data_IF_639545435591
#
_entry.id   IF_639545435591
#
_cell.length_a   1.000
_cell.length_b   1.000
_cell.length_c   1.000
_cell.angle_alpha   90.00
_cell.angle_beta   90.00
_cell.angle_gamma   90.00
#
_symmetry.space_group_name_H-M   'P 1'
#
loop_
_entity.id
_entity.type
_entity.pdbx_description
1 polymer ?
#
# COMPACT_ATOMS: atom_id res chain seq x y z
N UNK A 1 -36.37 -28.54 -13.02
CA UNK A 1 -35.19 -28.07 -14.41
C UNK A 1 -34.04 -27.64 -13.80
N UNK A 2 -33.07 -28.35 -14.35
CA UNK A 2 -30.97 -27.94 -13.25
C UNK A 2 -31.29 -26.96 -14.16
N UNK A 3 -30.97 -25.54 -12.86
CA UNK A 3 -30.13 -24.82 -13.09
C UNK A 3 -29.41 -24.36 -13.58
N UNK A 4 -28.80 -23.69 -14.74
CA UNK A 4 -27.53 -23.82 -15.71
C UNK A 4 -26.45 -23.94 -15.07
N UNK A 5 -25.19 -24.75 -14.89
CA UNK A 5 -24.29 -24.69 -14.75
C UNK A 5 -23.32 -23.15 -14.51
N UNK A 6 -22.83 -22.62 -13.50
CA UNK A 6 -22.45 -21.74 -13.75
C UNK A 6 -20.92 -21.50 -14.44
N UNK A 7 -20.80 -20.52 -15.43
CA UNK A 7 -19.82 -20.73 -15.86
C UNK A 7 -18.39 -19.52 -15.31
N UNK A 8 -17.11 -19.52 -15.47
CA UNK A 8 -16.23 -19.44 -14.79
C UNK A 8 -15.81 -18.74 -13.36
N UNK A 9 -15.12 -18.04 -13.07
CA UNK A 9 -14.98 -17.57 -11.71
C UNK A 9 -14.73 -16.85 -11.13
N UNK A 10 -16.14 -16.73 -10.16
CA UNK A 10 -16.47 -15.03 -9.58
C UNK A 10 -16.07 -14.86 -8.40
N UNK A 11 -15.59 -13.52 -7.91
CA UNK A 11 -15.65 -13.45 -6.25
C UNK A 11 -16.13 -12.38 -5.57
N UNK A 12 -17.05 -12.19 -4.90
CA UNK A 12 -17.64 -11.31 -3.69
C UNK A 12 -16.42 -10.76 -3.17
N UNK A 13 -16.16 -8.97 -3.40
CA UNK A 13 -15.46 -8.42 -2.42
C UNK A 13 -16.56 -7.49 -1.21
N UNK A 14 -16.06 -7.52 -0.40
CA UNK A 14 -16.54 -6.69 0.78
C UNK A 14 -15.66 -5.82 1.76
N UNK A 15 -16.01 -4.10 1.36
CA UNK A 15 -15.38 -3.56 1.80
C UNK A 15 -15.15 -3.37 3.69
N UNK A 16 -14.40 -2.56 4.01
CA UNK A 16 -14.43 -2.24 5.20
C UNK A 16 -15.59 -1.19 6.02
N UNK A 17 -15.12 -1.36 7.35
CA UNK A 17 -16.22 0.44 8.16
C UNK A 17 -15.98 1.38 7.69
N UNK A 18 -16.97 2.44 7.50
CA UNK A 18 -16.46 3.96 7.01
C UNK A 18 -15.87 4.15 5.61
N UNK A 19 -15.28 3.03 4.85
CA UNK A 19 -14.97 2.94 3.85
C UNK A 19 -15.93 2.48 2.42
N UNK A 20 -15.48 1.88 1.49
CA UNK A 20 -15.69 1.64 0.24
C UNK A 20 -15.07 1.05 -0.62
N UNK A 21 -15.67 0.26 -1.82
CA UNK A 21 -14.84 -0.18 -2.59
C UNK A 21 -13.75 -0.03 -3.06
N UNK A 22 -12.76 0.78 -2.47
CA UNK A 22 -11.92 1.62 -2.72
C UNK A 22 -10.63 0.86 -1.35
N UNK A 23 -11.28 0.51 -0.77
CA UNK A 23 -10.57 -0.16 0.80
C UNK A 23 -9.79 -1.64 -0.01
N UNK A 24 -9.75 -2.14 -1.23
CA UNK A 24 -9.72 -3.13 -1.82
C UNK A 24 -8.71 -2.57 -2.32
N UNK A 25 -8.09 -1.61 -2.65
CA UNK A 25 -7.32 -1.03 -3.54
C UNK A 25 -7.21 -1.81 -5.03
N UNK A 26 -6.11 -2.17 -5.56
CA UNK A 26 -6.06 -2.37 -6.82
C UNK A 26 -6.36 -4.05 -7.23
N UNK A 27 -7.01 -4.58 -6.05
CA UNK A 27 -7.34 -5.82 -5.81
C UNK A 27 -8.20 -6.39 -6.90
N UNK A 28 -9.63 -5.80 -7.42
CA UNK A 28 -10.86 -5.55 -8.16
C UNK A 28 -10.19 -6.06 -9.74
N UNK A 29 -9.04 -4.76 -9.99
CA UNK A 29 -8.00 -4.70 -11.14
C UNK A 29 -7.39 -6.29 -11.61
N UNK A 30 -6.62 -6.54 -10.23
CA UNK A 30 -5.92 -7.43 -10.45
C UNK A 30 -6.69 -8.83 -10.45
N UNK A 31 -8.04 -9.00 -9.99
CA UNK A 31 -8.43 -10.40 -9.89
C UNK A 31 -9.70 -10.34 -11.33
N UNK A 32 -9.75 -9.16 -12.05
CA UNK A 32 -10.10 -9.18 -13.28
C UNK A 32 -9.13 -9.13 -15.09
N UNK A 33 -8.00 -9.54 -14.38
CA UNK A 33 -6.85 -10.15 -15.55
C UNK A 33 -6.31 -11.20 -15.41
N UNK A 34 -6.72 -11.83 -14.68
CA UNK A 34 -6.83 -13.31 -14.57
C UNK A 34 -8.11 -13.97 -14.54
N UNK A 35 -9.08 -13.69 -15.12
CA UNK A 35 -10.54 -13.56 -15.67
C UNK A 35 -11.23 -14.08 -14.38
N UNK A 36 -11.02 -13.62 -13.27
CA UNK A 36 -12.41 -13.42 -12.48
C UNK A 36 -12.78 -12.55 -12.67
N UNK A 37 -14.43 -12.80 -12.36
CA UNK A 37 -15.42 -11.25 -12.26
C UNK A 37 -15.48 -11.28 -10.87
N UNK A 38 -15.24 -9.73 -10.92
CA UNK A 38 -15.65 -8.99 -9.49
C UNK A 38 -16.85 -8.71 -8.82
N UNK A 39 -17.73 -9.08 -7.65
CA UNK A 39 -18.96 -8.23 -7.68
C UNK A 39 -18.79 -7.23 -6.20
N UNK A 40 -19.03 -6.45 -5.93
CA UNK A 40 -19.07 -5.57 -4.61
C UNK A 40 -20.36 -4.94 -4.32
N UNK A 41 -20.73 -4.75 -3.00
CA UNK A 41 -21.54 -4.96 -2.53
C UNK A 41 -21.55 -3.56 -1.74
N UNK A 42 -22.30 -2.36 -1.73
CA UNK A 42 -22.12 -0.93 -1.00
C UNK A 42 -23.29 -1.17 0.69
N UNK A 43 -22.22 -1.72 1.14
CA UNK A 43 -23.23 -1.82 2.82
C UNK A 43 -24.22 -0.89 2.90
N UNK A 44 -25.06 -0.93 3.99
CA UNK A 44 -26.04 -0.49 4.59
C UNK A 44 -25.58 1.02 5.22
N UNK A 45 -26.02 1.81 5.22
CA UNK A 45 -25.32 3.10 5.78
C UNK A 45 -23.87 3.88 5.44
N UNK A 46 -23.33 3.20 4.21
CA UNK A 46 -22.22 3.55 3.45
C UNK A 46 -22.28 4.32 2.02
N UNK A 47 -21.38 5.00 1.77
CA UNK A 47 -21.44 6.11 0.19
C UNK A 47 -22.17 7.20 0.22
N UNK A 48 -22.75 7.20 1.54
CA UNK A 48 -23.78 8.68 2.16
C UNK A 48 -22.74 9.44 3.00
N UNK A 49 -23.57 9.72 3.87
CA UNK A 49 -22.38 10.18 5.34
C UNK A 49 -22.51 9.12 6.72
N UNK A 50 -21.75 9.37 7.37
CA UNK A 50 -21.48 8.90 8.88
C UNK A 50 -22.95 8.65 9.46
N UNK A 51 -23.75 9.38 9.43
CA UNK A 51 -25.20 9.87 10.17
C UNK A 51 -25.94 8.05 10.14
N UNK A 52 -25.55 7.71 8.20
CA UNK A 52 -26.34 6.64 7.97
C UNK A 52 -26.02 5.77 8.33
N UNK A 53 -24.95 5.20 8.82
CA UNK A 53 -24.92 4.41 9.99
C UNK A 53 -25.61 4.20 11.43
N UNK A 54 -25.74 5.19 11.54
CA UNK A 54 -26.72 5.31 13.25
C UNK A 54 -27.95 3.85 13.11
N UNK A 55 -28.58 4.13 12.11
CA UNK A 55 -29.97 3.21 12.40
C UNK A 55 -29.48 1.79 12.01
N UNK A 56 -28.44 1.53 11.12
CA UNK A 56 -28.21 0.35 11.12
C UNK A 56 -27.58 -0.85 11.72
N UNK A 57 -28.16 -2.08 11.89
CA UNK A 57 -26.82 -3.14 12.59
C UNK A 57 -26.38 -4.28 12.15
N UNK A 58 -25.65 -5.39 12.94
CA UNK A 58 -24.83 -6.26 12.27
C UNK A 58 -25.46 -7.05 10.72
N UNK A 59 -27.12 -7.29 11.65
CA UNK A 59 -27.90 -8.33 10.48
C UNK A 59 -27.78 -7.65 9.29
N UNK A 60 -28.30 -6.70 9.38
CA UNK A 60 -28.51 -5.55 8.26
C UNK A 60 -26.97 -5.87 6.44
N UNK A 61 -26.05 -5.99 7.33
CA UNK A 61 -24.75 -6.08 6.45
C UNK A 61 -24.37 -7.47 6.30
N UNK A 62 -24.82 -8.12 7.32
CA UNK A 62 -24.57 -9.53 6.98
C UNK A 62 -25.66 -10.36 5.74
N UNK A 63 -27.28 -9.37 6.48
CA UNK A 63 -28.03 -10.09 5.22
C UNK A 63 -28.02 -9.37 3.89
N UNK A 64 -27.49 -8.31 3.80
CA UNK A 64 -27.21 -7.20 2.38
C UNK A 64 -26.15 -8.14 1.72
N UNK A 65 -24.59 -8.46 2.45
CA UNK A 65 -23.99 -9.58 1.77
C UNK A 65 -24.07 -11.59 1.51
N UNK A 66 -25.16 -11.94 2.28
CA UNK A 66 -25.63 -13.04 1.97
C UNK A 66 -26.61 -13.17 0.75
N UNK A 67 -27.25 -11.69 0.64
CA UNK A 67 -28.39 -11.82 -0.58
C UNK A 67 -27.01 -11.56 -1.99
N UNK A 68 -26.40 -10.98 -2.15
CA UNK A 68 -25.37 -10.89 -2.76
C UNK A 68 -24.70 -12.05 -3.69
N UNK A 69 -24.37 -12.64 -2.26
CA UNK A 69 -23.82 -14.08 -2.68
C UNK A 69 -24.72 -15.34 -2.98
N UNK A 70 -25.75 -15.17 -2.42
CA UNK A 70 -27.45 -16.13 -3.43
C UNK A 70 -27.37 -16.01 -4.59
N UNK A 71 -27.55 -14.52 -5.25
CA UNK A 71 -27.41 -14.23 -6.08
C UNK A 71 -26.57 -14.66 -7.14
N UNK A 72 -25.37 -14.88 -7.05
CA UNK A 72 -23.88 -15.05 -7.32
C UNK A 72 -23.21 -16.51 -7.51
N UNK A 73 -23.27 -17.02 -6.13
CA UNK A 73 -22.93 -18.46 -6.17
C UNK A 73 -23.17 -19.47 -7.06
N UNK A 74 -24.31 -19.47 -7.29
CA UNK A 74 -24.83 -20.30 -8.76
C UNK A 74 -24.23 -20.08 -9.93
N UNK A 75 -24.13 -18.57 -10.53
CA UNK A 75 -23.96 -18.66 -11.62
C UNK A 75 -22.68 -18.26 -12.21
N UNK A 76 -21.54 -18.82 -11.03
CA UNK A 76 -20.08 -19.68 -11.31
C UNK A 76 -19.84 -21.12 -11.19
N UNK A 77 -18.93 -21.59 -12.01
CA UNK A 77 -18.60 -22.70 -11.61
C UNK A 77 -17.48 -22.76 -10.45
N UNK A 78 -16.45 -21.95 -9.75
CA UNK A 78 -15.85 -21.39 -8.82
C UNK A 78 -16.70 -19.68 -7.95
N UNK A 79 -16.18 -19.90 -7.17
CA UNK A 79 -16.76 -18.70 -6.68
C UNK A 79 -16.30 -18.23 -4.83
N UNK A 80 -15.52 -17.14 -5.19
CA UNK A 80 -14.53 -16.75 -3.94
C UNK A 80 -15.40 -15.88 -3.23
N UNK A 81 -14.77 -15.55 -1.96
CA UNK A 81 -15.71 -14.67 -1.15
C UNK A 81 -14.10 -13.77 -0.22
N UNK A 82 -14.34 -12.90 -0.46
CA UNK A 82 -13.01 -11.68 0.04
C UNK A 82 -13.74 -10.42 0.46
N UNK A 83 -12.98 -10.49 2.09
CA UNK A 83 -13.09 -8.70 2.58
C UNK A 83 -12.28 -8.66 3.21
N UNK A 84 -11.66 -6.92 3.59
CA UNK A 84 -11.10 -6.45 3.85
C UNK A 84 -11.94 -5.72 5.90
N UNK A 85 -11.37 -5.69 6.59
CA UNK A 85 -11.50 -5.04 8.01
C UNK A 85 -12.73 -5.92 8.49
N UNK A 86 -13.97 -4.85 8.74
CA UNK A 86 -15.17 -5.53 8.76
C UNK A 86 -15.75 -6.17 7.50
N UNK A 87 -15.78 -5.93 6.95
CA UNK A 87 -15.82 -6.86 5.40
C UNK A 87 -15.17 -8.38 5.59
N UNK A 88 -14.04 -8.34 6.07
CA UNK A 88 -13.80 -10.10 6.48
C UNK A 88 -14.16 -10.29 7.44
N UNK A 89 -14.60 -9.90 8.28
CA UNK A 89 -15.76 -10.35 9.38
C UNK A 89 -16.75 -10.71 8.94
N UNK A 90 -17.78 -9.96 8.07
CA UNK A 90 -19.17 -10.15 7.14
C UNK A 90 -18.76 -11.56 6.58
N UNK A 91 -17.77 -11.63 5.82
CA UNK A 91 -16.54 -12.41 4.78
C UNK A 91 -16.88 -14.16 5.60
N UNK A 92 -16.32 -13.92 6.93
CA UNK A 92 -16.15 -14.94 7.70
C UNK A 92 -17.29 -15.93 8.07
N UNK A 93 -18.18 -14.72 8.68
CA UNK A 93 -19.37 -14.72 9.09
C UNK A 93 -20.55 -15.68 7.93
N UNK A 94 -20.43 -15.06 6.92
CA UNK A 94 -21.15 -15.74 5.49
C UNK A 94 -21.32 -17.01 5.15
N UNK A 95 -19.49 -17.50 4.87
CA UNK A 95 -19.22 -18.63 4.76
C UNK A 95 -19.45 -19.40 5.76
N UNK A 96 -19.67 -19.30 6.89
CA UNK A 96 -19.65 -20.09 8.18
C UNK A 96 -21.28 -20.26 7.90
N UNK A 97 -22.20 -19.15 7.65
CA UNK A 97 -23.46 -19.61 7.82
C UNK A 97 -23.92 -19.97 6.19
N UNK A 98 -23.35 -19.68 5.19
CA UNK A 98 -24.07 -20.73 3.90
C UNK A 98 -23.09 -21.89 3.75
N UNK A 99 -22.19 -22.33 4.76
CA UNK A 99 -21.41 -23.85 4.31
C UNK A 99 -20.47 -23.73 3.28
N UNK A 100 -20.16 -22.65 3.08
CA UNK A 100 -19.56 -22.32 1.29
C UNK A 100 -18.18 -23.42 1.55
N UNK A 101 -18.90 -23.49 0.11
CA UNK A 101 -17.64 -24.69 -0.61
C UNK A 101 -17.28 -25.24 -1.91
N UNK A 102 -17.62 -23.57 -2.53
CA UNK A 102 -17.79 -23.12 -4.22
C UNK A 102 -16.55 -22.69 -4.71
N UNK A 103 -15.56 -22.41 -3.72
CA UNK A 103 -14.43 -21.59 -3.56
C UNK A 103 -13.39 -21.48 -2.31
N UNK A 104 -12.87 -20.51 -2.57
CA UNK A 104 -11.81 -20.13 -0.84
C UNK A 104 -12.25 -18.54 -0.17
N UNK A 105 -11.89 -18.61 0.41
CA UNK A 105 -12.52 -17.39 1.17
C UNK A 105 -11.30 -16.56 1.60
N UNK A 106 -10.95 -15.59 1.56
CA UNK A 106 -9.65 -14.50 1.66
C UNK A 106 -10.22 -13.08 2.86
N UNK A 107 -9.54 -13.47 3.98
CA UNK A 107 -9.86 -12.34 4.98
C UNK A 107 -8.54 -11.66 5.15
N UNK A 108 -8.84 -10.41 4.99
CA UNK A 108 -7.78 -9.38 4.73
C UNK A 108 -8.02 -7.86 6.16
N UNK A 109 -7.06 -8.16 7.09
CA UNK A 109 -6.81 -7.23 7.96
C UNK A 109 -7.96 -8.05 8.96
N UNK A 110 -8.49 -8.64 9.17
CA UNK A 110 -9.76 -9.19 9.78
C UNK A 110 -9.57 -8.63 11.59
N UNK A 111 -10.47 -7.53 12.14
CA UNK A 111 -10.53 -7.33 13.48
C UNK A 111 -10.97 -7.86 14.40
N UNK A 112 -10.88 -9.42 14.46
CA UNK A 112 -11.12 -10.24 15.62
C UNK A 112 -11.09 -9.58 17.25
N UNK A 113 -9.81 -9.30 17.05
CA UNK A 113 -9.55 -8.16 18.69
C UNK A 113 -9.11 -6.88 18.18
N UNK A 114 -9.63 -6.09 18.86
CA UNK A 114 -9.50 -4.40 18.50
C UNK A 114 -8.60 -4.14 19.44
N UNK A 115 -7.03 -4.70 19.35
CA UNK A 115 -6.28 -4.33 20.60
C UNK A 115 -4.76 -4.32 19.62
N UNK A 116 -4.90 -3.10 18.24
CA UNK A 116 -3.72 -3.11 17.90
C UNK A 116 -3.36 -1.88 18.55
N UNK A 117 -1.97 -1.42 18.31
CA UNK A 117 -1.25 -0.34 19.35
C UNK A 117 -1.61 0.91 19.13
N UNK A 118 -2.43 1.90 17.95
CA UNK A 118 -3.16 2.99 18.07
C UNK A 118 -4.37 2.71 18.88
N UNK A 119 -4.85 1.39 19.14
CA UNK A 119 -5.92 1.70 20.10
C UNK A 119 -6.12 2.48 21.47
N UNK A 120 -6.84 3.38 22.01
CA UNK A 120 -6.40 3.67 22.98
C UNK A 120 -6.83 2.64 24.46
N UNK A 121 -6.04 3.13 25.36
CA UNK A 121 -5.72 1.96 26.58
C UNK A 121 -7.50 2.00 26.89
N UNK A 122 -8.27 2.88 27.25
CA UNK A 122 -9.63 3.06 27.87
C UNK A 122 -10.55 2.36 26.96
N UNK A 123 -10.57 1.57 25.48
CA UNK A 123 -10.89 1.18 24.69
C UNK A 123 -12.36 0.34 25.46
N UNK A 124 -11.82 -0.47 26.38
CA UNK A 124 -12.79 -1.44 27.16
C UNK A 124 -14.10 -1.03 27.70
N UNK A 125 -13.91 0.73 28.21
CA UNK A 125 -15.16 1.56 28.85
C UNK A 125 -16.22 1.58 27.51
N UNK A 126 -16.09 1.21 26.08
CA UNK A 126 -16.75 1.47 25.34
C UNK A 126 -18.37 0.28 25.45
N UNK A 127 -17.91 -0.79 26.55
CA UNK A 127 -18.73 -1.62 26.79
C UNK A 127 -19.99 -1.07 27.66
N UNK A 128 -19.71 -0.81 28.60
CA UNK A 128 -20.70 0.03 29.78
C UNK A 128 -20.91 0.95 28.89
N UNK A 129 -20.74 2.01 28.36
CA UNK A 129 -21.29 3.20 27.24
C UNK A 129 -21.97 2.49 26.50
N UNK A 130 -22.18 1.48 26.15
CA UNK A 130 -23.53 1.09 24.89
C UNK A 130 -24.55 0.47 25.83
N UNK A 131 -24.46 0.50 27.34
CA UNK A 131 -25.64 0.95 27.94
C UNK A 131 -26.19 1.84 28.34
N UNK A 132 -25.63 3.05 28.18
CA UNK A 132 -26.04 4.38 28.37
C UNK A 132 -27.38 4.76 27.54
N UNK A 133 -28.11 4.76 27.44
CA UNK A 133 -29.08 4.95 26.36
C UNK A 133 -28.98 6.40 25.73
N UNK A 134 -28.74 6.69 24.29
CA UNK A 134 -28.53 7.48 23.22
C UNK A 134 -26.33 8.00 23.53
N UNK A 135 -25.92 7.77 24.19
CA UNK A 135 -24.42 8.12 24.13
C UNK A 135 -24.11 7.34 23.21
N UNK A 136 -24.09 6.08 22.55
CA UNK A 136 -22.80 5.53 21.78
C UNK A 136 -23.17 5.86 20.51
N UNK A 137 -24.92 6.41 20.22
CA UNK A 137 -25.05 6.98 19.09
C UNK A 137 -24.54 9.28 18.88
N UNK A 138 -24.09 9.52 20.48
CA UNK A 138 -23.89 10.78 20.10
C UNK A 138 -21.88 10.82 20.01
N UNK A 139 -21.58 9.96 20.47
CA UNK A 139 -19.91 9.96 20.18
C UNK A 139 -19.70 9.55 19.19
N UNK A 140 -18.47 10.06 18.56
CA UNK A 140 -17.88 10.01 17.18
C UNK A 140 -16.37 9.40 17.38
N UNK A 141 -16.10 8.43 16.32
CA UNK A 141 -14.94 7.99 16.60
C UNK A 141 -14.12 8.28 15.26
N UNK A 142 -13.60 9.14 15.42
CA UNK A 142 -12.47 9.47 14.22
C UNK A 142 -11.85 8.85 13.52
N UNK A 143 -11.52 8.53 12.50
CA UNK A 143 -10.35 7.83 11.62
C UNK A 143 -9.08 9.04 11.42
N UNK A 144 -8.31 8.97 12.42
CA UNK A 144 -7.27 9.81 13.09
C UNK A 144 -5.77 9.02 12.25
N UNK A 145 -4.70 10.28 12.03
CA UNK A 145 -3.48 9.80 11.29
C UNK A 145 -2.81 8.96 12.60
N UNK A 146 -2.47 7.61 11.50
CA UNK A 146 -1.91 7.57 10.08
C UNK A 146 -2.79 7.03 9.32
N UNK A 147 -4.23 6.84 9.20
CA UNK A 147 -5.39 6.26 8.75
C UNK A 147 -5.13 4.77 8.40
N UNK A 148 -4.64 4.00 9.15
CA UNK A 148 -3.80 2.69 8.77
C UNK A 148 -3.05 2.47 7.52
N UNK A 149 -2.22 3.31 7.36
CA UNK A 149 -1.36 3.48 6.28
C UNK A 149 -0.26 3.94 7.08
N UNK A 150 1.24 2.99 6.76
CA UNK A 150 2.48 3.24 7.57
C UNK A 150 3.22 4.30 6.02
N UNK A 151 2.96 3.94 4.62
CA UNK A 151 3.43 4.88 3.76
C UNK A 151 3.12 6.27 3.82
N UNK A 152 4.40 6.77 4.22
CA UNK A 152 4.09 8.39 4.30
C UNK A 152 3.41 9.51 2.82
N UNK A 153 4.15 8.98 2.02
CA UNK A 153 3.57 9.38 0.63
C UNK A 153 1.84 9.09 0.51
N UNK A 154 1.34 7.68 0.45
CA UNK A 154 0.18 7.59 0.69
C UNK A 154 -0.57 8.33 1.21
N UNK A 155 0.12 8.30 2.79
CA UNK A 155 -1.10 8.68 3.99
C UNK A 155 -0.83 10.44 3.79
N UNK A 156 -0.20 10.98 3.01
CA UNK A 156 -0.15 12.56 2.62
C UNK A 156 -1.61 12.63 1.38
N UNK A 157 -1.64 11.82 0.37
CA UNK A 157 -2.52 11.96 -0.47
C UNK A 157 -3.67 11.13 0.39
N UNK A 158 -4.14 10.57 1.46
CA UNK A 158 -5.09 10.47 1.51
C UNK A 158 -5.59 11.40 2.76
N UNK A 159 -5.00 12.27 3.17
CA UNK A 159 -4.86 13.46 4.25
C UNK A 159 -4.71 14.47 3.36
N UNK A 160 -5.00 14.66 2.11
CA UNK A 160 -5.43 15.74 1.16
C UNK A 160 -6.52 15.59 0.37
N UNK A 161 -6.88 14.25 0.45
CA UNK A 161 -8.36 14.13 0.11
C UNK A 161 -9.52 14.30 1.10
N UNK A 162 -9.22 13.84 1.89
CA UNK A 162 -10.19 14.50 3.12
C UNK A 162 -10.02 15.68 3.18
N UNK A 163 -9.03 16.30 3.11
CA UNK A 163 -9.31 17.75 3.28
C UNK A 163 -9.81 18.67 2.12
N UNK A 164 -9.68 18.14 1.01
CA UNK A 164 -11.15 18.19 -0.05
C UNK A 164 -12.15 17.75 0.02
N UNK A 165 -12.77 17.31 0.92
CA UNK A 165 -13.75 17.06 0.93
C UNK A 165 -14.31 15.25 0.26
N UNK A 166 -13.11 14.79 -0.16
CA UNK A 166 -13.37 13.52 -0.89
C UNK A 166 -14.31 12.66 -0.37
N UNK A 167 -15.63 11.97 -0.85
CA UNK A 167 -16.44 10.65 0.15
C UNK A 167 -15.71 9.44 -0.23
N UNK A 168 -14.56 9.34 -0.29
CA UNK A 168 -14.02 8.07 -0.17
C UNK A 168 -14.03 7.23 0.77
N UNK A 169 -13.37 7.13 1.69
CA UNK A 169 -14.04 7.06 2.85
C UNK A 169 -14.53 8.20 4.08
N UNK A 170 -14.93 7.52 4.91
CA UNK A 170 -15.73 8.59 6.30
C UNK A 170 -14.71 8.98 7.06
N UNK A 171 -14.18 10.33 7.63
CA UNK A 171 -13.78 10.90 8.59
C UNK A 171 -13.74 10.04 10.19
N UNK A 172 -14.87 9.72 10.52
CA UNK A 172 -15.83 9.56 11.48
C UNK A 172 -16.64 8.62 11.89
N UNK A 173 -16.49 7.80 12.53
CA UNK A 173 -18.23 6.74 12.49
C UNK A 173 -18.85 6.64 13.71
N UNK A 174 -20.47 6.51 14.12
CA UNK A 174 -20.77 6.06 15.51
C UNK A 174 -20.19 5.50 16.26
N UNK A 175 -20.00 5.88 17.24
CA UNK A 175 -19.69 4.74 18.82
C UNK A 175 -20.92 3.35 18.26
N UNK A 176 -21.91 3.76 18.17
CA UNK A 176 -22.83 2.77 18.08
C UNK A 176 -22.78 1.74 16.61
N UNK A 177 -22.19 2.33 15.94
CA UNK A 177 -21.62 1.12 14.90
C UNK A 177 -20.44 0.60 15.09
N UNK A 178 -19.41 1.01 15.83
CA UNK A 178 -18.65 -0.41 16.37
C UNK A 178 -19.43 -0.99 17.29
N UNK A 179 -20.13 -0.84 18.26
CA UNK A 179 -21.12 -1.59 18.83
C UNK A 179 -21.71 -3.45 18.24
N UNK A 180 -22.16 -2.76 16.62
CA UNK A 180 -22.81 -3.87 15.56
C UNK A 180 -20.78 -4.73 15.40
N UNK A 181 -19.91 -3.74 14.60
CA UNK A 181 -18.73 -4.73 14.68
C UNK A 181 -18.53 -5.42 15.72
N UNK A 182 -18.50 -4.83 17.21
CA UNK A 182 -18.38 -5.98 18.46
C UNK A 182 -19.24 -6.99 18.34
N UNK A 183 -20.69 -7.14 17.49
CA UNK A 183 -21.43 -8.23 17.21
C UNK A 183 -20.98 -9.38 16.33
N UNK A 184 -20.37 -8.66 15.14
CA UNK A 184 -19.31 -9.45 14.29
C UNK A 184 -18.16 -10.34 14.82
N UNK A 185 -17.82 -9.74 15.75
CA UNK A 185 -16.66 -10.05 16.32
C UNK A 185 -16.74 -11.09 17.42
N UNK A 186 -18.15 -11.21 17.94
CA UNK A 186 -18.78 -12.09 18.66
C UNK A 186 -18.90 -13.63 17.65
N UNK A 187 -19.55 -13.17 16.64
CA UNK A 187 -20.37 -14.26 15.80
C UNK A 187 -19.21 -14.86 15.28
N UNK A 188 -17.81 -13.93 14.60
CA UNK A 188 -16.54 -15.21 14.25
C UNK A 188 -16.05 -15.64 15.37
N UNK A 189 -15.81 -15.34 16.71
CA UNK A 189 -15.11 -15.99 17.60
C UNK A 189 -16.27 -17.05 18.31
N UNK A 190 -17.09 -17.41 18.03
CA UNK A 190 -18.39 -18.75 18.38
C UNK A 190 -18.21 -19.55 16.56
N UNK A 191 -17.86 -18.58 15.81
CA UNK A 191 -17.81 -19.38 14.71
C UNK A 191 -17.29 -20.19 13.60
N UNK A 192 -15.73 -19.28 13.48
CA UNK A 192 -14.52 -19.41 12.99
C UNK A 192 -14.65 -21.14 12.37
N UNK A 193 -14.52 -22.02 13.52
CA UNK A 193 -14.24 -23.61 13.57
C UNK A 193 -16.01 -24.21 12.59
N UNK A 194 -16.35 -23.63 12.68
CA UNK A 194 -17.84 -23.96 11.47
C UNK A 194 -17.29 -23.51 9.67
N UNK A 195 -16.33 -22.95 9.55
CA UNK A 195 -16.25 -22.48 8.47
C UNK A 195 -15.42 -23.80 7.56
N UNK A 196 -16.21 -23.94 6.05
CA UNK A 196 -15.85 -25.22 5.50
C UNK A 196 -14.79 -24.80 4.64
N UNK A 197 -14.58 -23.91 3.62
CA UNK A 197 -13.78 -23.73 2.20
C UNK A 197 -12.38 -23.50 3.23
N UNK A 198 -11.19 -23.42 2.11
CA UNK A 198 -9.63 -23.24 2.47
C UNK A 198 -10.21 -21.53 2.79
N UNK A 199 -9.32 -21.14 3.71
CA UNK A 199 -9.21 -19.93 3.93
C UNK A 199 -7.82 -19.12 4.21
N UNK A 200 -7.60 -18.16 3.49
CA UNK A 200 -6.37 -17.09 3.35
C UNK A 200 -6.37 -16.12 3.97
N UNK A 201 -5.75 -16.19 5.69
CA UNK A 201 -5.55 -15.04 6.24
C UNK A 201 -4.22 -13.61 6.19
N UNK A 202 -4.79 -12.75 6.16
CA UNK A 202 -3.58 -11.86 5.65
C UNK A 202 -3.81 -10.57 6.39
N UNK A 203 -2.32 -10.86 7.34
CA UNK A 203 -2.49 -9.55 8.11
C UNK A 203 -0.84 -8.61 8.57
N UNK A 204 -1.17 -7.41 8.91
CA UNK A 204 -0.14 -7.05 8.77
C UNK A 204 0.48 -7.01 10.21
N UNK A 205 2.05 -7.33 10.76
CA UNK A 205 2.52 -7.31 11.42
C UNK A 205 2.45 -6.29 12.81
N UNK A 206 2.36 -4.68 11.85
CA UNK A 206 2.32 -3.68 12.74
C UNK A 206 0.93 -3.03 12.54
N UNK A 207 -0.40 -4.14 12.99
CA UNK A 207 -1.50 -3.18 12.38
C UNK A 207 -1.76 -1.98 13.33
N UNK A 208 -2.08 -1.35 13.76
CA UNK A 208 -2.90 0.02 14.17
C UNK A 208 -3.76 -0.40 15.26
N UNK A 209 -4.91 -1.23 14.60
CA UNK A 209 -6.22 -1.63 14.84
C UNK A 209 -6.84 -2.56 15.93
N UNK A 210 -5.75 -3.46 14.80
CA UNK A 210 -6.48 -5.01 15.15
C UNK A 210 -4.47 -6.20 15.46
N UNK A 211 -4.25 -6.09 16.34
CA UNK A 211 -2.85 -7.16 16.23
C UNK A 211 -2.86 -8.58 15.74
N UNK A 212 -1.80 -8.45 15.52
CA UNK A 212 -1.49 -10.50 14.95
C UNK A 212 -2.35 -10.97 15.36
N UNK A 213 -2.68 -11.27 16.93
CA UNK A 213 -3.65 -12.40 17.41
C UNK A 213 -5.07 -12.50 16.70
N UNK A 214 -5.46 -11.70 16.38
CA UNK A 214 -6.70 -12.05 15.11
C UNK A 214 -6.29 -12.81 14.26
N UNK A 215 -4.65 -13.03 13.89
CA UNK A 215 -4.44 -13.43 12.86
C UNK A 215 -3.92 -15.08 13.27
N UNK A 216 -3.54 -15.12 14.11
CA UNK A 216 -3.56 -16.56 14.77
C UNK A 216 -4.61 -16.84 15.72
N UNK A 217 -5.63 -16.19 15.91
CA UNK A 217 -7.12 -16.63 16.57
C UNK A 217 -7.98 -17.51 15.21
N UNK A 218 -7.52 -17.16 14.27
CA UNK A 218 -8.19 -17.62 13.10
C UNK A 218 -7.59 -18.41 12.20
N UNK A 219 -6.10 -18.43 12.18
CA UNK A 219 -4.64 -19.81 11.57
C UNK A 219 -5.36 -20.88 13.07
N UNK A 220 -5.53 -20.95 14.19
CA UNK A 220 -6.27 -22.05 15.18
C UNK A 220 -7.40 -22.38 15.20
N UNK A 221 -8.47 -21.92 14.54
CA UNK A 221 -10.09 -21.46 14.85
C UNK A 221 -10.06 -22.32 13.52
N UNK A 222 -10.16 -21.69 12.37
CA UNK A 222 -10.90 -22.17 10.91
C UNK A 222 -10.14 -23.49 10.44
N UNK A 223 -10.60 -24.92 10.09
CA UNK A 223 -9.89 -25.74 9.71
C UNK A 223 -8.57 -26.09 8.65
N UNK A 224 -8.62 -25.05 7.85
CA UNK A 224 -8.26 -25.40 6.81
C UNK A 224 -7.63 -23.47 6.48
N UNK A 225 -6.34 -23.11 6.79
CA UNK A 225 -5.86 -22.09 6.56
C UNK A 225 -4.15 -21.83 6.37
N UNK A 226 -4.15 -20.99 5.12
CA UNK A 226 -2.86 -20.34 4.99
C UNK A 226 -3.14 -18.73 5.64
N UNK A 227 -1.68 -18.49 6.20
CA UNK A 227 -1.37 -16.76 7.11
C UNK A 227 -0.42 -16.30 6.70
N UNK A 228 -0.72 -15.02 6.12
CA UNK A 228 0.35 -14.95 5.22
C UNK A 228 0.97 -13.05 6.38
N UNK A 229 2.00 -13.17 7.08
CA UNK A 229 2.29 -11.83 7.90
C UNK A 229 2.69 -10.78 6.88
N UNK A 230 2.23 -9.84 7.13
CA UNK A 230 2.84 -8.35 6.37
C UNK A 230 4.00 -7.86 7.22
N UNK A 231 5.28 -7.48 6.45
CA UNK A 231 6.19 -6.76 7.69
C UNK A 231 6.15 -5.20 7.41
N UNK A 232 5.54 -4.65 6.71
CA UNK A 232 5.84 -3.11 5.82
C UNK A 232 5.01 -2.60 5.83
N UNK A 233 3.59 -2.70 6.11
CA UNK A 233 2.24 -2.26 6.43
C UNK A 233 1.59 -2.01 7.58
N UNK A 234 0.26 -1.24 7.85
CA UNK A 234 -0.39 -1.08 8.99
C UNK A 234 -1.65 -1.37 8.22
N UNK A 235 -3.17 -0.59 8.84
CA UNK A 235 -4.12 -1.48 8.87
C UNK A 235 -4.31 -1.68 7.76
N UNK A 236 -4.57 -0.87 6.53
CA UNK A 236 -5.62 -0.82 5.23
C UNK A 236 -4.03 -1.59 3.85
N UNK A 237 -3.84 -2.64 3.96
CA UNK A 237 -2.71 -3.22 3.80
C UNK A 237 -3.01 -3.52 2.09
N UNK A 238 -4.11 -3.63 1.70
CA UNK A 238 -4.58 -3.04 0.34
C UNK A 238 -3.66 -2.17 -0.65
N UNK A 239 -3.52 -1.30 0.06
CA UNK A 239 -3.61 0.26 -0.03
C UNK A 239 -1.22 0.79 0.40
N UNK A 240 -1.51 -0.10 1.46
CA UNK A 240 -0.08 0.38 1.62
C UNK A 240 0.91 0.31 1.07
N UNK A 241 2.28 0.09 1.41
CA UNK A 241 3.38 -0.46 1.51
C UNK A 241 3.31 -2.22 0.72
N UNK A 242 2.95 -2.74 1.07
CA UNK A 242 2.68 -4.42 0.86
C UNK A 242 1.86 -4.49 0.11
N UNK A 243 1.17 -3.90 -0.42
CA UNK A 243 -0.13 -4.11 -1.33
C UNK A 243 0.28 -4.80 -2.75
N UNK A 244 1.51 -4.79 -3.26
CA UNK A 244 1.54 -5.89 -4.48
C UNK A 244 1.82 -7.33 -3.70
N UNK A 245 2.32 -7.47 -2.80
CA UNK A 245 2.36 -9.18 -1.75
C UNK A 245 1.07 -9.25 -1.64
N UNK A 246 0.12 -8.70 -1.04
CA UNK A 246 -1.35 -8.75 -0.78
C UNK A 246 -2.05 -9.22 -1.67
N UNK A 247 -1.93 -8.41 -3.12
CA UNK A 247 -2.28 -9.10 -4.33
C UNK A 247 -1.76 -10.35 -4.70
N UNK A 248 -0.45 -10.95 -4.65
CA UNK A 248 0.15 -11.78 -5.27
C UNK A 248 -0.15 -12.96 -4.39
N UNK A 249 -0.07 -12.71 -3.17
CA UNK A 249 -0.62 -13.48 -2.53
C UNK A 249 -1.67 -14.32 -1.96
N UNK A 250 -3.03 -13.25 -2.22
CA UNK A 250 -4.66 -13.52 -2.90
C UNK A 250 -4.03 -14.86 -4.58
N UNK A 251 -3.62 -14.17 -5.66
CA UNK A 251 -3.74 -14.70 -6.17
C UNK A 251 -2.95 -16.79 -6.44
N UNK A 252 -2.18 -16.07 -5.94
CA UNK A 252 -1.74 -17.28 -6.05
C UNK A 252 -2.25 -18.22 -4.85
N UNK A 253 -3.04 -17.75 -3.59
CA UNK A 253 -3.91 -18.49 -2.82
C UNK A 253 -5.18 -19.18 -3.70
N UNK A 254 -5.86 -18.20 -4.79
CA UNK A 254 -7.03 -18.50 -5.23
C UNK A 254 -6.52 -19.45 -6.82
N UNK A 255 -5.22 -19.92 -6.78
CA UNK A 255 -4.70 -20.65 -7.94
C UNK A 255 -4.10 -20.42 -9.29
N UNK A 256 -4.07 -18.96 -9.32
CA UNK A 256 -3.59 -17.94 -10.61
C UNK A 256 -2.23 -17.50 -10.41
N UNK A 257 -1.87 -17.70 -11.55
CA UNK A 257 -0.28 -16.95 -11.55
C UNK A 257 -0.49 -15.15 -11.38
N UNK A 258 0.34 -14.52 -9.93
CA UNK A 258 0.57 -13.59 -10.13
C UNK A 258 1.19 -13.02 -11.14
N UNK A 259 2.35 -13.24 -11.92
CA UNK A 259 2.45 -12.72 -12.86
C UNK A 259 1.44 -11.75 -14.16
N UNK A 260 0.24 -13.11 -14.03
CA UNK A 260 -0.60 -12.49 -15.01
C UNK A 260 -1.44 -11.27 -14.92
N UNK A 261 -1.14 -11.53 -13.35
CA UNK A 261 -2.24 -9.92 -13.05
C UNK A 261 -1.75 -8.72 -12.65
N UNK A 262 -0.32 -8.71 -13.03
CA UNK A 262 0.78 -7.46 -12.80
C UNK A 262 0.45 -6.74 -14.32
N UNK A 263 0.14 -5.37 -13.97
CA UNK A 263 0.09 -4.93 -15.41
C UNK A 263 1.47 -4.69 -15.47
N UNK A 264 1.83 -5.51 -17.01
CA UNK A 264 2.64 -5.12 -17.55
C UNK A 264 2.93 -3.68 -17.78
N UNK A 265 3.38 -3.36 -17.05
CA UNK A 265 4.30 -1.99 -17.05
C UNK A 265 3.89 -1.53 -18.71
N UNK A 266 3.19 -0.44 -18.65
CA UNK A 266 2.52 0.31 -19.95
C UNK A 266 3.93 0.38 -20.20
N UNK A 267 4.44 0.11 -21.61
CA UNK A 267 5.84 0.79 -21.98
C UNK A 267 5.84 1.81 -21.82
N UNK A 268 6.48 2.73 -20.99
CA UNK A 268 6.36 4.12 -21.01
C UNK A 268 6.20 4.31 -22.38
N UNK A 269 5.42 5.21 -23.12
CA UNK A 269 5.44 6.22 -24.43
C UNK A 269 6.76 6.77 -24.14
N UNK A 270 7.79 6.44 -24.30
CA UNK A 270 8.51 7.56 -24.53
C UNK A 270 8.32 8.84 -25.44
N UNK A 271 7.71 9.59 -24.76
CA UNK A 271 7.90 10.76 -25.54
C UNK A 271 8.58 11.98 -25.53
N UNK A 272 9.39 11.80 -26.09
CA UNK A 272 10.43 13.21 -26.42
C UNK A 272 10.14 14.08 -26.10
N UNK A 273 11.16 14.54 -25.39
CA UNK A 273 11.50 16.00 -24.76
C UNK A 273 11.48 17.15 -25.73
N UNK A 274 11.35 17.79 -25.68
CA UNK A 274 11.68 18.83 -26.48
C UNK A 274 13.39 19.68 -25.75
N UNK A 275 14.39 20.20 -26.60
CA UNK A 275 15.88 20.32 -25.71
C UNK A 275 15.41 21.75 -25.10
N UNK A 276 14.14 22.68 -24.94
CA UNK A 276 14.28 23.10 -24.33
C UNK A 276 13.85 22.81 -22.81
N UNK A 277 12.74 21.88 -22.68
CA UNK A 277 12.51 21.32 -21.63
C UNK A 277 13.39 20.28 -20.69
N UNK A 278 13.77 19.44 -21.87
CA UNK A 278 15.28 18.85 -21.03
C UNK A 278 16.17 20.02 -20.55
N UNK A 279 16.76 21.27 -21.10
CA UNK A 279 17.66 22.33 -20.09
C UNK A 279 17.01 22.72 -19.06
N UNK A 280 16.00 22.93 -18.82
CA UNK A 280 15.12 23.50 -17.85
C UNK A 280 15.05 22.12 -16.59
N UNK A 281 15.20 21.04 -16.85
CA UNK A 281 15.01 19.91 -16.06
C UNK A 281 16.01 19.35 -15.27
N UNK A 282 17.32 19.57 -16.48
CA UNK A 282 18.44 19.34 -15.95
C UNK A 282 19.24 20.81 -15.49
N UNK A 283 18.84 21.69 -15.63
CA UNK A 283 18.73 22.79 -14.76
C UNK A 283 18.39 22.99 -13.34
N UNK A 284 17.02 22.48 -13.21
CA UNK A 284 16.53 22.37 -11.63
C UNK A 284 16.94 20.97 -11.00
N UNK A 285 17.81 20.03 -11.66
CA UNK A 285 18.49 18.81 -11.29
C UNK A 285 20.32 19.52 -10.85
N UNK A 286 20.70 19.89 -11.32
CA UNK A 286 21.84 20.66 -11.37
C UNK A 286 21.93 21.68 -10.35
N UNK A 287 20.86 22.31 -10.22
CA UNK A 287 20.77 22.89 -8.84
C UNK A 287 20.64 22.76 -7.40
N UNK A 288 19.45 21.58 -7.52
CA UNK A 288 19.22 21.21 -6.51
C UNK A 288 20.52 20.17 -5.77
N UNK A 289 21.29 19.75 -7.10
CA UNK A 289 22.93 18.97 -6.09
C UNK A 289 24.00 20.00 -5.82
N UNK A 290 23.80 21.11 -6.39
CA UNK A 290 25.24 22.29 -5.72
C UNK A 290 24.49 23.13 -4.72
N UNK A 291 23.53 23.39 -4.48
CA UNK A 291 22.58 24.25 -3.15
C UNK A 291 22.37 23.03 -2.39
N UNK A 292 22.72 21.47 -2.12
CA UNK A 292 22.65 21.03 -1.05
C UNK A 292 21.29 20.54 -0.74
N UNK A 293 20.51 21.32 -1.58
CA UNK A 293 18.38 20.72 -1.48
C UNK A 293 18.80 19.02 -2.12
N UNK A 294 19.65 18.28 -2.13
CA UNK A 294 19.07 16.96 -2.30
C UNK A 294 17.87 15.82 -2.39
N UNK A 295 16.42 16.75 -1.62
CA UNK A 295 15.62 16.11 -1.47
C UNK A 295 15.09 17.09 -2.80
N UNK A 296 15.36 18.03 -3.48
CA UNK A 296 14.59 18.87 -5.05
C UNK A 296 14.62 17.73 -5.87
N UNK A 297 15.40 16.97 -5.88
CA UNK A 297 16.04 16.21 -7.27
C UNK A 297 15.24 14.65 -7.32
N UNK A 298 14.42 14.35 -6.35
CA UNK A 298 13.53 12.99 -5.90
C UNK A 298 12.41 13.53 -6.91
N UNK A 299 11.88 14.16 -7.16
CA UNK A 299 10.65 14.95 -7.83
C UNK A 299 10.62 14.92 -9.25
N UNK A 300 12.11 15.48 -9.66
CA UNK A 300 12.44 15.01 -10.88
C UNK A 300 12.92 13.60 -11.79
N UNK A 301 13.04 12.69 -10.71
CA UNK A 301 13.11 11.93 -11.45
C UNK A 301 11.98 10.49 -11.70
N UNK A 302 12.06 9.47 -12.75
CA UNK A 302 10.92 8.87 -12.23
C UNK A 302 10.44 7.60 -11.92
N UNK A 303 9.71 7.08 -11.56
CA UNK A 303 9.48 6.25 -10.06
C UNK A 303 10.47 5.03 -10.71
N UNK A 304 10.61 4.97 -11.52
CA UNK A 304 11.78 3.80 -12.13
C UNK A 304 13.09 3.93 -12.58
N UNK A 305 13.79 5.15 -12.54
CA UNK A 305 14.52 5.56 -12.19
C UNK A 305 15.75 4.27 -12.22
N UNK A 306 16.28 4.18 -13.04
CA UNK A 306 17.72 3.60 -13.03
C UNK A 306 19.14 4.09 -12.77
N UNK A 307 19.84 4.23 -11.52
CA UNK A 307 20.98 4.90 -11.08
C UNK A 307 21.84 4.46 -11.35
N UNK A 308 23.31 4.68 -11.98
CA UNK A 308 24.62 3.96 -11.78
C UNK A 308 25.77 4.88 -11.64
N UNK A 309 26.78 4.07 -10.60
CA UNK A 309 28.17 4.86 -10.85
C UNK A 309 28.87 3.36 -11.03
N UNK A 310 29.95 3.56 -11.85
CA UNK A 310 30.61 2.80 -12.70
C UNK A 310 32.18 3.10 -12.33
N UNK A 311 32.32 3.36 -10.65
CA UNK A 311 33.40 3.81 -10.37
C UNK A 311 33.95 2.77 -8.41
N UNK A 312 34.81 3.52 -8.34
CA UNK A 312 35.06 2.41 -6.68
C UNK A 312 35.18 3.97 -5.62
N UNK A 313 34.04 3.95 -5.34
CA UNK A 313 33.92 5.61 -4.33
C UNK A 313 32.82 4.50 -3.54
N UNK A 314 32.36 6.04 -2.22
CA UNK A 314 31.46 5.18 -1.79
C UNK A 314 29.85 4.95 -2.02
N UNK A 315 29.97 5.59 -3.43
CA UNK A 315 28.43 5.78 -3.15
C UNK A 315 28.24 4.45 -4.67
N UNK A 316 29.82 3.90 -5.29
CA UNK A 316 29.20 2.73 -6.00
C UNK A 316 28.18 1.69 -6.14
N UNK A 317 27.67 1.44 -6.95
CA UNK A 317 26.28 0.70 -7.27
C UNK A 317 25.48 0.91 -8.30
N UNK A 318 24.58 0.31 -8.13
CA UNK A 318 23.47 0.41 -8.97
C UNK A 318 21.85 0.67 -8.21
N UNK A 319 21.16 1.21 -8.16
CA UNK A 319 20.26 1.56 -7.48
C UNK A 319 18.72 1.90 -8.65
N UNK A 320 17.97 1.03 -8.54
CA UNK A 320 16.55 0.45 -9.57
C UNK A 320 15.30 1.54 -9.30
N UNK A 321 15.30 2.21 -8.71
CA UNK A 321 14.39 2.75 -8.30
C UNK A 321 14.42 3.93 -7.71
N UNK A 322 13.61 4.95 -7.37
CA UNK A 322 13.29 6.22 -6.72
C UNK A 322 13.77 6.09 -5.43
N UNK A 323 13.21 5.00 -4.30
CA UNK A 323 13.40 4.21 -2.65
C UNK A 323 15.08 4.18 -2.70
N UNK A 324 15.87 3.31 -3.67
CA UNK A 324 17.31 3.31 -3.84
C UNK A 324 17.94 3.98 -4.01
N UNK A 325 17.26 5.46 -4.61
CA UNK A 325 17.97 6.52 -4.75
C UNK A 325 18.43 7.29 -3.82
N UNK A 326 17.03 7.89 -3.02
CA UNK A 326 17.35 8.20 -1.78
C UNK A 326 17.70 7.87 -0.75
N UNK A 327 18.12 6.52 -0.34
CA UNK A 327 19.05 5.56 0.64
C UNK A 327 20.54 6.08 -0.21
N UNK A 328 20.66 6.12 -1.27
CA UNK A 328 21.55 6.70 -1.58
C UNK A 328 21.99 7.90 -1.12
N UNK A 329 21.24 8.95 -1.28
CA UNK A 329 21.60 10.39 -0.97
C UNK A 329 22.02 10.00 0.84
N UNK A 330 20.80 9.44 1.50
CA UNK A 330 21.23 9.26 2.75
C UNK A 330 22.35 8.45 3.96
N UNK A 331 22.97 7.87 2.65
CA UNK A 331 24.31 7.35 2.77
C UNK A 331 25.43 7.92 2.65
N UNK A 332 24.89 8.97 1.50
CA UNK A 332 26.16 10.29 1.49
C UNK A 332 26.15 11.10 2.28
N UNK A 333 24.76 11.31 3.43
CA UNK A 333 24.91 11.96 4.13
C UNK A 333 25.70 11.56 5.77
N UNK A 334 25.13 10.11 5.58
CA UNK A 334 26.02 9.78 6.72
C UNK A 334 27.63 9.48 6.79
N UNK A 335 27.85 9.13 5.52
CA UNK A 335 29.47 8.63 5.14
C UNK A 335 30.28 10.65 5.48
N UNK A 336 29.39 11.81 5.60
CA UNK A 336 30.02 12.96 5.70
C UNK A 336 29.98 13.27 7.02
N UNK A 337 29.39 12.61 8.22
CA UNK A 337 29.33 12.61 9.58
C UNK A 337 28.42 13.74 10.16
N UNK A 338 27.71 14.01 9.21
CA UNK A 338 26.73 15.82 9.42
C UNK A 338 27.73 16.74 8.98
N UNK A 339 28.64 16.65 8.25
CA UNK A 339 28.76 17.79 7.33
C UNK A 339 28.61 17.81 6.46
N UNK A 340 29.19 19.29 5.32
CA UNK A 340 28.44 19.39 4.30
C UNK A 340 28.78 18.82 2.85
N UNK A 341 27.98 18.58 2.33
CA UNK A 341 28.85 17.55 1.19
C UNK A 341 28.50 18.84 0.02
N UNK A 342 29.81 18.94 -0.27
CA UNK A 342 29.87 20.07 -1.58
C UNK A 342 29.76 19.39 -2.90
N UNK A 343 28.48 19.79 -3.88
CA UNK A 343 28.74 19.01 -4.94
C UNK A 343 28.67 20.28 -5.89
N UNK A 344 29.48 20.26 -7.28
CA UNK A 344 29.71 21.57 -7.75
C UNK A 344 29.57 20.76 -9.47
N UNK A 345 29.03 21.51 -10.17
CA UNK A 345 29.14 21.36 -12.26
C UNK A 345 30.80 21.94 -12.38
N UNK A 346 31.52 21.01 -13.17
CA UNK A 346 32.46 21.40 -13.04
C UNK A 346 32.60 21.97 -14.84
N UNK A 347 31.20 21.52 -15.43
CA UNK A 347 30.84 22.05 -16.97
C UNK A 347 29.33 22.35 -16.80
N UNK A 348 29.65 23.22 -18.15
CA UNK A 348 27.97 23.42 -18.43
C UNK A 348 27.37 22.20 -18.99
N UNK A 349 26.26 21.82 -18.67
CA UNK A 349 25.15 20.60 -19.21
C UNK A 349 25.64 20.80 -20.85
N UNK A 350 25.55 19.80 -21.83
CA UNK A 350 25.50 19.49 -22.89
C UNK A 350 24.42 18.56 -23.34
N UNK A 351 23.20 19.49 -24.11
CA UNK A 351 22.24 18.57 -24.65
C UNK A 351 22.26 17.48 -26.18
N UNK A 352 22.16 16.57 -25.93
CA UNK A 352 21.69 15.93 -27.45
C UNK A 352 20.99 14.83 -26.88
N UNK A 353 19.98 15.62 -28.15
CA UNK A 353 18.59 14.52 -28.20
C UNK A 353 17.75 14.46 -26.83
N UNK A 354 17.81 13.25 -26.23
CA UNK A 354 17.14 12.70 -25.35
C UNK A 354 18.07 12.75 -23.73
N UNK A 355 18.91 12.91 -23.98
CA UNK A 355 20.51 13.07 -22.80
C UNK A 355 20.92 14.26 -22.71
N UNK A 356 21.62 14.54 -21.58
CA UNK A 356 22.80 15.22 -20.42
C UNK A 356 23.68 14.90 -20.43
N UNK A 357 24.57 15.45 -20.67
CA UNK A 357 25.97 15.04 -20.14
C UNK A 357 27.00 16.57 -19.08
N UNK A 358 27.03 16.50 -18.14
CA UNK A 358 27.87 17.40 -17.47
C UNK A 358 29.00 16.70 -16.58
N UNK A 359 29.84 17.53 -16.37
CA UNK A 359 31.33 17.48 -15.20
C UNK A 359 30.65 17.57 -13.71
N UNK A 360 30.74 16.79 -12.88
CA UNK A 360 30.92 16.83 -11.09
C UNK A 360 31.61 16.20 -10.10
N UNK A 361 32.25 17.27 -9.55
CA UNK A 361 33.04 17.10 -8.24
C UNK A 361 31.85 17.35 -7.17
N UNK A 362 32.27 16.12 -6.33
CA UNK A 362 32.26 15.96 -4.98
C UNK A 362 33.47 15.87 -3.96
N UNK A 363 32.78 17.02 -2.79
CA UNK A 363 34.03 17.05 -1.57
C UNK A 363 32.64 16.92 -0.60
N UNK A 364 33.86 16.32 0.50
CA UNK A 364 33.37 16.17 2.39
C UNK A 364 34.80 15.87 3.28
N UNK A 365 34.40 16.03 3.98
CA UNK A 365 35.33 15.55 5.45
C UNK A 365 34.53 14.41 6.33
N UNK A 366 34.68 13.39 5.48
CA UNK A 366 34.50 11.92 6.09
C UNK A 366 35.86 11.76 7.64
N UNK A 367 34.77 11.31 9.06
CA UNK A 367 36.34 11.62 10.30
C UNK A 367 37.47 12.43 9.81
N UNK A 368 37.50 13.09 9.97
CA UNK A 368 38.95 13.92 9.52
C UNK A 368 39.83 14.12 8.39
N UNK A 369 39.33 13.16 7.66
CA UNK A 369 39.79 12.73 6.71
C UNK A 369 39.08 13.59 5.35
N UNK A 370 39.46 14.53 3.94
CA UNK A 370 39.38 14.76 3.03
C UNK A 370 38.95 14.17 1.86
N UNK A 371 37.71 13.65 1.21
CA UNK A 371 37.16 12.74 0.54
C UNK A 371 36.58 13.15 -0.66
N UNK A 372 37.26 13.57 -1.74
CA UNK A 372 36.98 13.68 -3.53
C UNK A 372 36.75 13.06 -3.87
N UNK A 373 35.64 13.15 -5.00
CA UNK A 373 35.74 12.45 -7.10
C UNK A 373 35.47 13.33 -7.56
N UNK A 374 35.67 13.42 -8.69
CA UNK A 374 35.36 14.07 -9.74
C UNK A 374 35.18 13.19 -11.51
N UNK A 375 34.02 13.47 -11.95
CA UNK A 375 33.66 12.68 -13.12
C UNK A 375 32.84 13.28 -13.77
N UNK A 376 31.80 12.30 -15.08
CA UNK A 376 30.82 13.08 -15.68
C UNK A 376 29.65 12.46 -15.57
N UNK A 377 28.60 13.27 -15.24
CA UNK A 377 27.26 12.45 -14.98
C UNK A 377 26.57 12.46 -16.30
N UNK A 378 26.20 11.68 -16.80
CA UNK A 378 25.03 11.04 -17.51
C UNK A 378 23.29 11.47 -17.77
N UNK A 379 22.75 11.41 -17.87
CA UNK A 379 21.38 11.86 -17.89
C UNK A 379 20.53 11.45 -19.19
N UNK A 380 19.59 10.34 -19.06
CA UNK A 380 18.29 10.43 -20.41
C UNK A 380 16.67 10.97 -19.57
N UNK A 381 16.40 11.84 -20.50
CA UNK A 381 15.41 12.16 -19.91
C UNK A 381 14.05 11.84 -20.99
N UNK A 382 12.72 11.95 -20.22
CA UNK A 382 11.60 11.32 -21.06
C UNK A 382 10.68 11.71 -20.01
N UNK A 383 9.72 12.48 -21.14
CA UNK A 383 8.16 12.36 -20.48
C UNK A 383 8.79 13.31 -19.21
N UNK A 384 9.03 14.45 -18.91
CA UNK A 384 9.27 15.51 -18.37
C UNK A 384 9.94 14.99 -17.41
N UNK A 385 11.37 13.47 -16.72
CA UNK A 385 11.17 13.17 -15.85
C UNK A 385 12.90 12.63 -16.45
N UNK A 386 13.48 12.73 -15.16
CA UNK A 386 15.24 11.85 -15.37
C UNK A 386 14.31 10.34 -15.54
N UNK A 387 14.99 9.94 -16.11
CA UNK A 387 14.82 7.87 -16.52
C UNK A 387 16.13 7.23 -15.84
N UNK A 388 17.02 7.73 -16.41
CA UNK A 388 18.50 6.64 -15.78
C UNK A 388 19.38 8.03 -15.75
N UNK A 389 20.54 7.60 -14.75
CA UNK A 389 21.68 8.39 -14.44
C UNK A 389 22.61 7.53 -14.20
N UNK A 390 23.69 8.29 -15.27
CA UNK A 390 25.34 7.21 -14.93
C UNK A 390 26.51 8.21 -14.47
N UNK A 391 26.86 8.00 -13.58
CA UNK A 391 28.09 8.71 -13.05
C UNK A 391 29.40 7.74 -13.60
N UNK A 392 30.07 8.21 -14.24
CA UNK A 392 31.60 7.73 -14.88
C UNK A 392 32.23 8.18 -14.16
N UNK A 393 33.59 8.07 -13.46
CA UNK A 393 34.96 8.64 -12.79
C UNK A 393 35.75 9.29 -13.99
N UNK A 394 36.72 10.45 -13.75
CA UNK A 394 37.37 11.10 -14.76
C UNK A 394 38.54 9.58 -14.38
N UNK A 395 39.11 9.32 -15.54
CA UNK A 395 40.38 8.72 -15.41
C UNK A 395 41.67 9.15 -14.74
N UNK A 396 41.96 8.78 -13.44
CA UNK A 396 43.05 9.01 -12.71
C UNK A 396 42.92 9.74 -11.22
N UNK A 397 41.79 9.52 -10.63
CA UNK A 397 41.78 9.59 -9.05
C UNK A 397 41.78 8.27 -8.63
N UNK A 398 42.95 7.71 -8.04
CA UNK A 398 42.96 6.82 -7.45
C UNK A 398 42.97 7.43 -5.76
N UNK A 399 42.03 6.53 -4.82
CA UNK A 399 41.61 7.09 -3.71
C UNK A 399 42.96 6.05 -3.11
N UNK A 400 43.86 7.57 -3.35
CA UNK A 400 45.31 7.70 -2.50
C UNK A 400 44.10 7.88 -0.66
N UNK A 401 43.98 6.76 0.12
CA UNK A 401 44.35 6.73 1.55
C UNK A 401 45.65 6.86 1.39
N UNK A 402 45.45 8.51 2.33
CA UNK A 402 46.92 9.13 2.99
C UNK A 402 47.51 8.22 3.59
N UNK A 403 48.14 7.88 3.07
CA UNK A 403 49.85 6.87 4.42
C UNK A 403 50.34 8.14 5.26
N UNK A 404 50.10 8.20 6.22
CA UNK A 404 50.49 8.85 7.09
C UNK A 404 50.12 9.17 8.93
#
# INVERSE_FOLDING_TARGET
>A
MKAPKGAGTGALLIHGLGGTQYDLGPMHKALRRVGVETHAVTLPGHGGQPDDLLPVVAEDWLDSVTRAYDELVDKYETFHVMGMCMGALLALALCERRQHRKGQLVALSAPVFIDGWSTPWYRFLRYPVYHIPGLSARIRVDEDEPFGIKNDLVRAVVKAKFERGDNFHYRWVPLACVRQVDRLRRWVLGGAHRIACPTLVVHAREDELTSLRSADFLEAAVPDVRKVVLEDSYHMICVDNDREQVVSSVLDFLGFDPARARRQSRRLVEVPMEAEAIGTLVGEYIAALTTQHFEAVFPLLAPTVQWRHLATHPLAGTYDDRDAVIAMFARLGELAGGQPVHITATSAPRIEGQTAEFGLAVSFVADGVPVAWRGTQFLQCSNGRITAVEYRPSAGVSADTATT
#
